data_IF_968915208299
#
_entry.id   IF_968915208299
#
_cell.length_a   1.000
_cell.length_b   1.000
_cell.length_c   1.000
_cell.angle_alpha   90.00
_cell.angle_beta   90.00
_cell.angle_gamma   90.00
#
_symmetry.space_group_name_H-M   'P 1'
#
loop_
_entity.id
_entity.type
_entity.pdbx_description
1 polymer ?
#
# COMPACT_ATOMS: atom_id res chain seq x y z
N UNK A 1 -18.21 2.99 -30.30
CA UNK A 1 -18.38 4.53 -30.51
C UNK A 1 -16.48 4.45 -29.75
N UNK A 2 -15.75 6.01 -29.87
CA UNK A 2 -14.48 5.91 -29.44
C UNK A 2 -14.55 6.19 -27.97
N UNK A 3 -13.23 5.77 -27.22
CA UNK A 3 -13.87 5.85 -25.61
C UNK A 3 -13.37 7.24 -24.88
N UNK A 4 -12.83 8.41 -25.81
CA UNK A 4 -12.84 9.65 -25.51
C UNK A 4 -14.07 10.43 -25.55
N UNK A 5 -14.96 9.94 -26.61
CA UNK A 5 -15.90 10.19 -26.59
C UNK A 5 -16.74 10.28 -25.80
N UNK A 6 -17.24 8.49 -25.57
CA UNK A 6 -18.16 8.35 -24.29
C UNK A 6 -17.95 8.68 -23.05
N UNK A 7 -16.14 8.90 -22.76
CA UNK A 7 -16.24 9.58 -21.41
C UNK A 7 -16.99 10.84 -21.45
N UNK A 8 -16.68 11.73 -22.31
CA UNK A 8 -17.10 13.14 -22.50
C UNK A 8 -18.35 13.01 -22.12
N UNK A 9 -19.39 12.21 -22.75
CA UNK A 9 -20.65 12.16 -23.41
C UNK A 9 -21.36 11.87 -21.56
N UNK A 10 -20.57 10.65 -21.20
CA UNK A 10 -20.93 10.45 -19.68
C UNK A 10 -20.76 11.27 -18.42
N UNK A 11 -19.62 11.92 -18.57
CA UNK A 11 -18.58 12.44 -17.30
C UNK A 11 -19.52 13.08 -16.06
N UNK A 12 -20.51 14.06 -16.51
CA UNK A 12 -21.43 13.96 -15.41
C UNK A 12 -22.08 13.24 -15.18
N UNK A 13 -22.30 11.96 -15.40
CA UNK A 13 -23.39 10.68 -14.97
C UNK A 13 -22.28 10.16 -14.09
N UNK A 14 -20.67 9.81 -14.76
CA UNK A 14 -19.51 9.32 -13.91
C UNK A 14 -19.05 10.07 -12.64
N UNK A 15 -18.87 11.34 -12.44
CA UNK A 15 -18.83 12.26 -11.11
C UNK A 15 -19.57 12.04 -10.46
N UNK A 16 -21.44 12.14 -10.79
CA UNK A 16 -22.58 12.18 -10.09
C UNK A 16 -22.16 10.52 -9.43
N UNK A 17 -22.11 9.50 -9.78
CA UNK A 17 -21.88 8.25 -9.16
C UNK A 17 -20.97 7.94 -7.89
N UNK A 18 -19.75 8.89 -8.59
CA UNK A 18 -18.91 8.67 -7.97
C UNK A 18 -19.07 10.06 -6.45
N UNK A 19 -19.68 10.43 -6.98
CA UNK A 19 -20.24 11.81 -5.43
C UNK A 19 -21.10 10.83 -4.36
N UNK A 20 -21.75 10.51 -5.37
CA UNK A 20 -22.50 9.15 -4.19
C UNK A 20 -22.11 8.31 -3.60
N UNK A 21 -20.97 8.01 -3.85
CA UNK A 21 -20.20 6.86 -3.16
C UNK A 21 -19.26 7.81 -1.98
N UNK A 22 -18.82 9.08 -2.18
CA UNK A 22 -18.11 10.41 -1.54
C UNK A 22 -18.60 10.70 -0.44
N UNK A 23 -20.55 10.78 -0.56
CA UNK A 23 -21.58 11.39 0.79
C UNK A 23 -21.26 10.47 1.37
N UNK A 24 -21.65 9.37 1.79
CA UNK A 24 -21.21 7.46 2.54
C UNK A 24 -19.58 7.96 3.08
N UNK A 25 -19.81 8.17 4.42
CA UNK A 25 -18.47 8.42 5.61
C UNK A 25 -18.10 7.22 5.45
N UNK A 26 -17.65 6.41 4.49
CA UNK A 26 -17.51 4.60 4.91
C UNK A 26 -15.97 4.63 5.73
N UNK A 27 -15.83 5.30 7.00
CA UNK A 27 -14.62 5.03 7.63
C UNK A 27 -14.64 3.86 8.36
N UNK A 28 -13.78 3.05 7.90
CA UNK A 28 -13.67 1.85 8.66
C UNK A 28 -12.64 1.76 9.66
N UNK A 29 -12.23 2.67 10.62
CA UNK A 29 -11.46 2.83 12.15
C UNK A 29 -12.28 3.24 13.16
N UNK A 30 -14.11 3.58 12.31
CA UNK A 30 -14.62 4.62 13.59
C UNK A 30 -15.88 3.50 13.34
N UNK A 31 -16.31 2.90 14.74
CA UNK A 31 -17.42 1.99 15.32
C UNK A 31 -18.59 2.47 14.79
N UNK A 32 -19.16 4.11 14.68
CA UNK A 32 -19.75 4.76 14.85
C UNK A 32 -20.43 5.35 12.92
N UNK A 33 -19.53 4.65 12.12
CA UNK A 33 -19.54 4.48 10.12
C UNK A 33 -20.04 2.89 10.32
N UNK A 34 -20.51 2.25 11.19
CA UNK A 34 -20.27 0.71 10.39
C UNK A 34 -22.08 0.49 9.43
N UNK A 35 -22.61 1.38 9.55
CA UNK A 35 -23.74 1.42 8.77
C UNK A 35 -23.90 2.32 7.79
N UNK A 36 -22.90 3.22 7.67
CA UNK A 36 -22.18 4.09 5.96
C UNK A 36 -21.65 2.99 5.62
N UNK A 37 -20.74 1.93 5.50
CA UNK A 37 -20.16 1.32 5.34
C UNK A 37 -20.68 -0.19 4.58
N UNK A 38 -21.93 0.00 4.95
CA UNK A 38 -22.72 -1.15 5.01
C UNK A 38 -23.49 -0.90 3.94
N UNK A 39 -23.60 0.74 3.97
CA UNK A 39 -24.79 1.39 2.62
C UNK A 39 -23.51 1.58 1.71
N UNK A 40 -22.62 1.93 1.71
CA UNK A 40 -21.80 2.17 0.32
C UNK A 40 -21.16 0.57 -0.04
N UNK A 41 -21.32 -0.36 0.89
CA UNK A 41 -20.99 -1.66 -0.31
C UNK A 41 -22.17 -1.84 -1.05
N UNK A 42 -23.60 -1.68 -0.32
CA UNK A 42 -24.90 -1.85 -1.48
C UNK A 42 -24.99 -0.89 -2.35
N UNK A 43 -24.10 0.43 -2.81
CA UNK A 43 -24.37 1.52 -3.58
C UNK A 43 -23.50 1.27 -4.69
N UNK A 44 -22.28 0.14 -4.24
CA UNK A 44 -21.11 0.06 -5.41
C UNK A 44 -21.52 -1.59 -5.67
N UNK A 45 -22.46 -2.30 -5.31
CA UNK A 45 -23.17 -3.23 -5.71
C UNK A 45 -24.21 -2.71 -7.01
N UNK A 46 -24.81 -1.83 -6.79
CA UNK A 46 -25.81 -0.86 -7.71
C UNK A 46 -25.10 -1.00 -8.95
N UNK A 47 -23.65 0.00 -8.24
CA UNK A 47 -22.90 0.76 -9.77
C UNK A 47 -22.74 -0.73 -10.61
N UNK A 48 -22.32 -1.78 -9.92
CA UNK A 48 -21.54 -2.69 -10.82
C UNK A 48 -22.44 -3.15 -11.55
N UNK A 49 -23.80 -3.17 -10.85
CA UNK A 49 -25.20 -4.11 -11.88
C UNK A 49 -25.25 -3.17 -13.36
N UNK A 50 -25.24 -1.91 -12.84
CA UNK A 50 -25.52 -0.54 -13.43
C UNK A 50 -24.60 -0.57 -14.96
N UNK A 51 -23.65 -0.84 -14.46
CA UNK A 51 -21.94 -1.16 -15.36
C UNK A 51 -22.01 -2.73 -16.50
N UNK A 52 -23.13 -3.49 -15.82
CA UNK A 52 -23.27 -4.46 -16.75
C UNK A 52 -22.93 -5.89 -16.30
N UNK A 53 -22.52 -5.81 -15.22
CA UNK A 53 -22.37 -7.52 -14.61
C UNK A 53 -23.46 -8.47 -14.39
N UNK A 54 -23.03 -9.42 -14.51
CA UNK A 54 -24.43 -10.56 -14.37
C UNK A 54 -24.86 -10.68 -13.21
N UNK A 55 -24.12 -10.58 -11.93
CA UNK A 55 -24.71 -10.77 -10.85
C UNK A 55 -23.44 -9.92 -9.87
N UNK A 56 -24.17 -9.15 -8.67
CA UNK A 56 -23.40 -8.59 -7.71
C UNK A 56 -24.35 -8.76 -6.22
N UNK A 57 -23.12 -9.18 -5.36
CA UNK A 57 -23.75 -9.20 -3.84
C UNK A 57 -22.85 -8.89 -2.90
N UNK A 58 -23.56 -8.09 -2.33
CA UNK A 58 -23.02 -7.63 -0.47
C UNK A 58 -22.82 -8.48 0.11
N UNK A 59 -21.25 -9.33 0.58
CA UNK A 59 -20.76 -10.93 0.89
C UNK A 59 -20.88 -10.35 2.34
N UNK A 60 -20.84 -10.99 3.13
CA UNK A 60 -20.58 -11.05 4.89
C UNK A 60 -19.02 -11.98 4.85
N UNK A 61 -18.39 -10.81 5.68
CA UNK A 61 -17.51 -11.32 6.76
C UNK A 61 -16.92 -10.97 7.89
N UNK A 62 -16.10 -11.71 8.65
CA UNK A 62 -16.09 -11.96 9.78
C UNK A 62 -16.11 -10.02 10.82
N UNK A 63 -15.69 -8.65 9.90
CA UNK A 63 -15.98 -7.46 9.82
C UNK A 63 -16.62 -6.99 8.57
N UNK A 64 -16.38 -6.18 7.86
CA UNK A 64 -17.18 -5.12 7.26
C UNK A 64 -17.00 -6.17 5.71
N UNK A 65 -18.50 -5.85 5.18
CA UNK A 65 -18.70 -6.34 4.41
C UNK A 65 -18.23 -6.75 3.43
N UNK A 66 -17.77 -7.29 2.38
CA UNK A 66 -17.27 -7.20 0.92
C UNK A 66 -18.61 -7.80 -0.10
N UNK A 67 -17.83 -6.36 -1.75
CA UNK A 67 -18.77 -6.54 -2.82
C UNK A 67 -17.95 -7.35 -3.73
N UNK A 68 -18.94 -8.26 -3.91
CA UNK A 68 -18.36 -9.59 -5.07
C UNK A 68 -19.19 -9.13 -6.05
N UNK A 69 -19.11 -9.19 -7.45
CA UNK A 69 -19.82 -9.21 -8.65
C UNK A 69 -19.03 -10.12 -9.97
N UNK A 70 -19.47 -10.41 -10.85
CA UNK A 70 -18.61 -11.16 -11.62
C UNK A 70 -19.67 -10.97 -13.27
N UNK A 71 -18.90 -10.83 -14.34
CA UNK A 71 -19.62 -11.03 -15.65
C UNK A 71 -18.81 -12.14 -16.21
N UNK A 72 -19.34 -13.23 -16.61
CA UNK A 72 -19.06 -14.46 -16.97
C UNK A 72 -19.33 -14.16 -18.65
N UNK A 73 -18.38 -14.51 -19.67
CA UNK A 73 -18.74 -14.18 -20.80
C UNK A 73 -18.35 -15.73 -21.64
N UNK A 74 -17.70 -16.39 -20.86
CA UNK A 74 -17.25 -17.81 -21.57
C UNK A 74 -16.80 -18.69 -20.24
N UNK A 75 -17.03 -19.90 -19.21
CA UNK A 75 -16.16 -20.55 -18.60
C UNK A 75 -14.60 -20.52 -18.91
N UNK A 76 -14.34 -20.80 -20.26
CA UNK A 76 -13.25 -21.06 -20.31
C UNK A 76 -12.21 -19.86 -20.98
N UNK A 77 -13.17 -18.86 -20.49
CA UNK A 77 -11.95 -17.62 -21.28
C UNK A 77 -11.07 -17.39 -19.94
N UNK A 78 -9.96 -16.38 -19.92
CA UNK A 78 -9.01 -15.79 -18.95
C UNK A 78 -10.06 -15.53 -18.10
N UNK A 79 -10.05 -15.06 -16.80
CA UNK A 79 -10.58 -14.38 -15.91
C UNK A 79 -9.61 -13.18 -15.03
N UNK A 80 -10.45 -11.98 -14.99
CA UNK A 80 -9.05 -10.68 -14.38
C UNK A 80 -10.64 -10.56 -13.36
N UNK A 81 -9.81 -10.86 -11.89
CA UNK A 81 -10.18 -10.37 -10.90
C UNK A 81 -9.82 -8.89 -10.59
N UNK A 82 -10.71 -7.64 -10.59
CA UNK A 82 -10.67 -6.62 -10.20
C UNK A 82 -10.72 -6.40 -8.86
N UNK A 83 -9.74 -5.60 -7.63
CA UNK A 83 -9.50 -5.72 -6.53
C UNK A 83 -9.71 -4.07 -5.93
N UNK A 84 -10.65 -3.27 -5.31
CA UNK A 84 -10.71 -2.45 -5.21
C UNK A 84 -10.53 -2.11 -3.66
N UNK A 85 -11.07 -1.09 -2.50
CA UNK A 85 -11.40 -0.71 -1.22
C UNK A 85 -12.75 0.54 -1.55
N UNK A 86 -13.81 0.56 -0.03
CA UNK A 86 -14.26 1.32 -0.46
C UNK A 86 -14.78 2.28 1.12
N UNK A 87 -13.78 1.69 1.99
CA UNK A 87 -13.49 2.54 3.31
C UNK A 87 -12.91 3.57 2.64
N UNK A 88 -12.49 4.43 3.97
CA UNK A 88 -11.74 5.79 3.57
C UNK A 88 -10.99 5.76 5.29
N UNK A 89 -10.11 6.63 5.01
CA UNK A 89 -9.22 7.07 6.58
C UNK A 89 -9.81 8.30 7.09
N UNK A 90 -10.27 8.11 8.67
CA UNK A 90 -10.63 9.57 9.07
C UNK A 90 -10.22 11.16 8.36
N UNK A 91 -11.12 11.59 8.35
CA UNK A 91 -11.28 13.05 7.72
C UNK A 91 -10.50 14.34 8.67
N UNK A 92 -10.21 13.75 9.95
CA UNK A 92 -9.56 14.67 10.73
C UNK A 92 -8.14 15.18 10.73
N UNK A 93 -7.44 16.34 10.57
CA UNK A 93 -8.42 17.21 11.59
C UNK A 93 -9.48 17.91 10.64
N UNK A 94 -10.49 18.25 10.73
CA UNK A 94 -11.90 18.64 9.83
C UNK A 94 -11.50 20.57 9.97
N UNK A 95 -10.76 20.80 10.20
CA UNK A 95 -10.68 22.07 10.53
C UNK A 95 -9.55 22.85 9.66
N UNK A 96 -8.79 21.80 8.88
CA UNK A 96 -7.88 21.60 7.85
C UNK A 96 -8.46 21.67 6.65
N UNK A 97 -9.28 21.08 6.18
CA UNK A 97 -10.26 21.20 4.79
C UNK A 97 -10.79 22.28 4.57
N UNK A 98 -10.57 22.82 2.98
CA UNK A 98 -11.31 24.11 2.29
C UNK A 98 -13.08 24.02 2.45
N UNK A 99 -12.96 22.69 2.19
CA UNK A 99 -14.51 22.19 1.82
C UNK A 99 -14.71 20.93 2.54
N UNK A 100 -16.40 20.76 2.77
CA UNK A 100 -16.54 19.31 3.36
C UNK A 100 -15.93 18.49 2.80
N UNK A 101 -15.22 17.31 3.53
CA UNK A 101 -14.33 16.15 3.47
C UNK A 101 -15.32 15.11 2.37
N UNK A 102 -16.93 14.64 2.66
CA UNK A 102 -17.83 14.16 2.32
C UNK A 102 -18.60 14.96 0.89
N UNK A 103 -18.69 15.97 0.45
CA UNK A 103 -19.41 16.73 -0.45
C UNK A 103 -18.27 17.03 -1.47
N UNK A 104 -18.26 15.76 -2.15
CA UNK A 104 -17.20 16.47 -3.59
C UNK A 104 -17.73 17.98 -3.71
N UNK A 105 -16.49 18.63 -4.38
CA UNK A 105 -16.24 19.74 -5.08
C UNK A 105 -14.94 19.58 -6.44
N UNK A 106 -15.62 20.15 -7.20
CA UNK A 106 -14.79 20.35 -8.44
C UNK A 106 -14.39 21.64 -9.16
N UNK A 107 -13.19 21.56 -8.41
CA UNK A 107 -12.23 22.85 -9.12
C UNK A 107 -10.59 22.58 -9.41
N UNK A 108 -10.58 23.79 -10.35
CA UNK A 108 -9.29 24.05 -10.75
C UNK A 108 -8.65 22.31 -11.65
N UNK A 109 -9.60 21.91 -12.02
CA UNK A 109 -9.28 20.49 -13.00
C UNK A 109 -9.15 18.89 -12.38
N UNK A 110 -9.85 19.73 -10.48
CA UNK A 110 -9.57 18.59 -9.98
C UNK A 110 -10.61 17.99 -8.91
N UNK A 111 -10.80 16.87 -8.45
CA UNK A 111 -11.81 16.56 -7.42
C UNK A 111 -11.86 16.82 -6.02
N UNK A 112 -12.42 17.02 -5.22
CA UNK A 112 -11.47 17.68 -3.69
C UNK A 112 -12.52 16.89 -2.89
N UNK A 113 -12.15 15.63 -2.02
CA UNK A 113 -12.66 15.08 -1.40
C UNK A 113 -11.82 13.94 -0.40
N UNK A 114 -12.21 13.21 1.06
CA UNK A 114 -11.81 11.70 0.88
C UNK A 114 -12.41 10.81 0.38
N UNK A 115 -11.80 9.71 -0.16
CA UNK A 115 -11.77 8.87 -1.18
C UNK A 115 -12.19 9.52 -2.35
N UNK A 116 -11.29 10.84 -3.19
CA UNK A 116 -11.79 11.22 -4.19
C UNK A 116 -10.65 10.31 -5.29
N UNK A 117 -9.45 10.00 -4.36
CA UNK A 117 -8.44 9.35 -5.48
C UNK A 117 -8.29 7.92 -4.66
N UNK A 118 -8.12 7.58 -3.23
CA UNK A 118 -7.76 6.62 -2.55
C UNK A 118 -9.18 6.41 -1.59
N UNK A 119 -10.31 5.00 -2.16
CA UNK A 119 -9.92 4.28 -3.42
C UNK A 119 -11.11 4.31 -4.53
N UNK A 120 -11.89 5.54 -3.82
CA UNK A 120 -13.78 5.25 -4.53
C UNK A 120 -13.37 5.83 -6.02
N UNK A 121 -12.27 6.97 -6.11
CA UNK A 121 -12.24 7.36 -7.68
C UNK A 121 -11.29 6.38 -8.52
N UNK A 122 -10.27 5.73 -8.02
CA UNK A 122 -9.89 4.78 -8.90
C UNK A 122 -10.25 3.46 -8.71
N UNK A 123 -11.54 2.94 -7.66
CA UNK A 123 -12.59 2.30 -8.18
C UNK A 123 -13.37 2.37 -9.25
N UNK A 124 -13.99 3.11 -9.42
CA UNK A 124 -14.50 4.37 -10.26
C UNK A 124 -13.93 3.97 -12.23
N UNK A 125 -12.61 4.56 -11.84
CA UNK A 125 -11.97 3.97 -12.93
C UNK A 125 -12.01 2.55 -14.08
N UNK A 126 -12.22 1.93 -13.03
CA UNK A 126 -12.01 0.58 -13.20
C UNK A 126 -13.60 -0.12 -13.19
N UNK A 127 -14.28 0.77 -12.40
CA UNK A 127 -15.93 0.35 -13.07
C UNK A 127 -16.60 0.66 -14.40
N UNK A 128 -16.13 2.11 -14.49
CA UNK A 128 -16.59 2.61 -15.64
C UNK A 128 -15.67 2.54 -17.26
N UNK A 129 -14.26 1.81 -17.30
CA UNK A 129 -13.78 1.04 -17.81
C UNK A 129 -14.54 -0.72 -18.35
N UNK A 130 -14.88 -1.39 -17.36
CA UNK A 130 -15.58 -2.43 -17.47
C UNK A 130 -17.13 -2.13 -18.35
N UNK A 131 -17.64 -1.12 -17.61
CA UNK A 131 -19.07 -0.62 -18.32
C UNK A 131 -18.60 -0.27 -20.10
N UNK A 132 -17.81 0.27 -20.67
CA UNK A 132 -17.44 0.94 -21.70
C UNK A 132 -17.16 -0.44 -22.35
N UNK A 133 -16.61 -1.28 -22.38
CA UNK A 133 -16.28 -2.23 -23.02
C UNK A 133 -17.29 -3.30 -22.78
N UNK A 134 -17.77 -3.50 -21.82
CA UNK A 134 -19.54 -4.12 -21.84
C UNK A 134 -20.49 -3.83 -23.06
N UNK A 135 -20.55 -2.84 -22.63
CA UNK A 135 -21.74 -1.90 -23.52
C UNK A 135 -21.47 -1.91 -24.96
N UNK A 136 -20.08 -1.89 -25.38
CA UNK A 136 -19.65 -1.66 -26.85
C UNK A 136 -19.15 -3.57 -27.71
N UNK A 137 -19.94 -4.20 -26.61
CA UNK A 137 -19.05 -6.17 -26.63
C UNK A 137 -17.76 -5.99 -27.07
N UNK A 138 -16.89 -5.16 -26.62
CA UNK A 138 -15.45 -5.55 -26.68
C UNK A 138 -14.74 -6.40 -25.84
N UNK A 139 -15.54 -7.16 -24.99
CA UNK A 139 -15.08 -7.95 -23.58
C UNK A 139 -14.83 -9.08 -23.99
N UNK A 140 -13.73 -9.92 -23.97
CA UNK A 140 -13.29 -11.13 -24.45
C UNK A 140 -12.97 -12.19 -23.67
N UNK A 141 -12.96 -11.71 -21.85
CA UNK A 141 -12.34 -12.18 -20.92
C UNK A 141 -13.15 -11.88 -19.80
N UNK A 142 -13.78 -13.13 -18.55
CA UNK A 142 -14.68 -13.18 -17.78
C UNK A 142 -13.83 -11.44 -16.74
N UNK A 143 -15.02 -10.92 -16.02
CA UNK A 143 -14.34 -10.35 -15.25
C UNK A 143 -14.97 -10.17 -13.71
N UNK A 144 -14.55 -10.15 -12.81
CA UNK A 144 -15.22 -10.11 -10.97
C UNK A 144 -14.25 -9.00 -10.47
N UNK A 145 -14.68 -8.60 -10.02
CA UNK A 145 -14.91 -7.86 -8.90
C UNK A 145 -14.99 -8.23 -7.38
N UNK A 146 -14.16 -7.96 -6.72
CA UNK A 146 -13.73 -7.74 -5.18
C UNK A 146 -13.41 -6.57 -4.27
N UNK A 147 -14.62 -5.98 -3.76
CA UNK A 147 -14.00 -4.48 -2.68
C UNK A 147 -14.23 -4.55 -1.34
N UNK A 148 -13.53 -4.38 -0.71
CA UNK A 148 -13.20 -4.51 0.78
C UNK A 148 -13.44 -3.17 1.41
N UNK A 149 -14.03 -3.27 2.68
CA UNK A 149 -14.54 -2.11 4.02
C UNK A 149 -13.86 -2.17 4.83
N UNK A 150 -12.39 -2.78 4.91
CA UNK A 150 -11.27 -2.44 5.51
C UNK A 150 -9.80 -2.12 5.31
N UNK A 151 -9.81 -1.81 4.17
CA UNK A 151 -8.06 -1.66 3.70
C UNK A 151 -7.44 -0.48 4.74
N UNK A 152 -7.98 0.45 5.16
CA UNK A 152 -7.16 1.31 5.46
C UNK A 152 -6.97 1.11 7.14
N UNK A 153 -7.38 0.00 7.83
CA UNK A 153 -7.86 -0.99 8.48
C UNK A 153 -6.31 -2.33 9.07
N UNK A 154 -5.80 -2.33 7.83
CA UNK A 154 -4.83 -3.27 7.61
C UNK A 154 -5.99 -4.45 6.96
N UNK A 155 -6.90 -4.67 6.47
CA UNK A 155 -7.89 -5.95 5.71
C UNK A 155 -7.76 -7.19 6.91
N UNK A 156 -8.33 -7.06 8.06
CA UNK A 156 -7.90 -7.91 8.96
C UNK A 156 -8.98 -8.96 8.69
N UNK A 157 -10.35 -9.00 7.67
CA UNK A 157 -11.10 -10.17 7.57
C UNK A 157 -10.72 -10.37 6.24
N UNK A 158 -10.32 -10.36 5.19
CA UNK A 158 -10.14 -10.79 3.87
C UNK A 158 -9.37 -11.48 3.81
N UNK A 159 -7.92 -11.92 4.59
CA UNK A 159 -7.27 -13.11 4.52
C UNK A 159 -8.45 -14.35 4.49
N UNK A 160 -9.22 -14.52 5.82
CA UNK A 160 -10.08 -15.60 5.93
C UNK A 160 -10.79 -15.93 4.75
N UNK A 161 -11.82 -15.03 4.34
CA UNK A 161 -12.50 -14.53 3.06
C UNK A 161 -12.01 -15.54 1.93
N UNK A 162 -10.43 -14.55 1.35
CA UNK A 162 -10.25 -15.65 0.91
C UNK A 162 -10.01 -16.75 0.24
N UNK A 163 -9.54 -17.67 1.94
CA UNK A 163 -9.36 -18.54 1.59
C UNK A 163 -10.68 -19.72 1.64
N UNK A 164 -11.85 -19.01 2.18
CA UNK A 164 -13.30 -19.40 2.20
C UNK A 164 -13.74 -19.58 0.72
N UNK A 165 -13.56 -18.39 -0.08
CA UNK A 165 -13.99 -18.42 -1.23
C UNK A 165 -12.85 -18.85 -2.27
N UNK A 166 -12.25 -19.35 -2.21
CA UNK A 166 -11.24 -19.73 -3.10
C UNK A 166 -11.43 -19.98 -5.07
N UNK A 167 -12.53 -20.82 -4.57
CA UNK A 167 -13.02 -21.00 -5.99
C UNK A 167 -13.95 -20.25 -6.56
N UNK A 168 -14.75 -19.08 -5.65
CA UNK A 168 -15.70 -18.30 -6.29
C UNK A 168 -14.76 -17.10 -7.17
N UNK A 169 -13.54 -16.84 -6.16
CA UNK A 169 -12.50 -15.69 -6.62
C UNK A 169 -11.09 -16.19 -7.71
N UNK A 170 -11.56 -17.95 -7.97
CA UNK A 170 -10.89 -18.09 -9.26
C UNK A 170 -10.15 -17.22 -10.15
N UNK A 171 -9.29 -16.86 -10.61
CA UNK A 171 -9.00 -15.83 -11.77
C UNK A 171 -7.64 -16.18 -12.19
N UNK A 172 -7.09 -15.83 -13.16
CA UNK A 172 -6.21 -15.94 -13.80
C UNK A 172 -4.72 -14.86 -13.71
N UNK A 173 -5.79 -13.35 -13.82
CA UNK A 173 -4.15 -12.01 -13.00
C UNK A 173 -5.66 -11.43 -12.43
N UNK A 174 -5.04 -10.29 -10.98
CA UNK A 174 -5.63 -9.59 -10.54
C UNK A 174 -5.36 -8.57 -10.88
N UNK A 175 -6.13 -7.22 -11.01
CA UNK A 175 -5.99 -6.09 -11.22
C UNK A 175 -6.51 -4.98 -9.86
N UNK A 176 -5.22 -4.08 -9.97
CA UNK A 176 -5.41 -2.99 -8.39
C UNK A 176 -5.16 -1.95 -9.34
N UNK A 177 -5.94 -0.81 -8.85
CA UNK A 177 -5.37 0.60 -9.20
C UNK A 177 -5.05 1.05 -8.08
N UNK A 178 -4.97 0.41 -6.86
CA UNK A 178 -5.13 1.51 -5.61
C UNK A 178 -3.55 1.21 -5.16
N UNK A 179 -2.85 2.67 -6.20
CA UNK A 179 -1.20 3.05 -6.03
C UNK A 179 -1.19 4.46 -6.87
N UNK A 180 -0.04 4.83 -7.00
CA UNK A 180 0.13 5.77 -7.78
C UNK A 180 1.10 5.82 -8.85
N UNK A 181 1.27 6.93 -9.49
CA UNK A 181 1.95 7.18 -11.05
C UNK A 181 3.46 7.91 -10.07
N UNK A 182 4.38 8.18 -11.24
CA UNK A 182 5.50 9.46 -10.62
C UNK A 182 5.21 10.17 -10.84
N UNK A 183 4.27 11.03 -12.12
CA UNK A 183 3.85 12.12 -12.29
C UNK A 183 2.78 12.12 -13.19
N UNK A 184 1.64 13.02 -13.58
CA UNK A 184 0.97 13.10 -14.76
C UNK A 184 1.82 13.31 -15.79
N UNK A 185 2.89 13.63 -15.92
CA UNK A 185 4.12 13.62 -17.22
C UNK A 185 4.60 13.20 -17.54
N UNK A 186 4.58 11.48 -15.99
CA UNK A 186 5.60 10.61 -16.33
C UNK A 186 4.88 9.00 -15.67
N UNK A 187 3.99 8.93 -16.77
CA UNK A 187 3.30 7.41 -16.31
C UNK A 187 4.15 6.33 -15.61
N UNK A 188 3.60 5.90 -15.16
CA UNK A 188 4.19 4.83 -14.23
C UNK A 188 3.66 3.35 -14.09
N UNK A 189 4.24 2.14 -14.31
CA UNK A 189 3.37 0.74 -13.30
C UNK A 189 4.47 0.26 -12.49
N UNK A 190 3.78 0.93 -11.14
CA UNK A 190 4.12 -0.78 -10.16
C UNK A 190 4.47 -1.56 -10.31
N UNK A 191 5.55 -2.39 -10.12
CA UNK A 191 6.36 -3.74 -10.76
C UNK A 191 6.90 -4.01 -9.48
N UNK A 192 6.67 -3.64 -8.48
CA UNK A 192 7.16 -4.08 -6.80
C UNK A 192 6.86 -3.37 -5.86
N UNK A 193 6.22 -3.86 -4.44
CA UNK A 193 5.84 -3.23 -2.84
C UNK A 193 7.13 -3.86 -2.09
N UNK A 194 7.76 -3.20 -1.59
CA UNK A 194 8.23 -3.76 -0.20
C UNK A 194 7.34 -4.58 0.87
N UNK A 195 7.97 -5.60 1.50
CA UNK A 195 7.31 -6.47 2.63
C UNK A 195 7.33 -5.21 3.88
N UNK A 196 7.19 -6.03 4.79
CA UNK A 196 7.39 -5.26 6.54
C UNK A 196 7.41 -6.55 7.39
N UNK A 197 8.21 -5.99 8.39
CA UNK A 197 8.46 -7.04 9.40
C UNK A 197 8.46 -5.91 10.97
N UNK A 198 7.64 -5.80 12.22
CA UNK A 198 7.33 -4.53 12.78
C UNK A 198 7.67 -5.40 13.98
N UNK A 199 8.33 -5.11 15.48
CA UNK A 199 8.61 -5.54 16.14
C UNK A 199 8.33 -4.36 18.04
N UNK A 200 7.99 -4.35 18.70
CA UNK A 200 8.36 -4.07 20.15
C UNK A 200 9.39 -4.57 20.93
N UNK A 201 10.63 -4.13 21.34
CA UNK A 201 10.97 -4.54 21.76
C UNK A 201 10.85 -4.05 23.63
N UNK A 202 10.93 -4.87 24.57
CA UNK A 202 11.44 -4.42 26.43
C UNK A 202 12.84 -4.61 26.87
N UNK A 203 13.77 -3.70 27.25
CA UNK A 203 14.45 -4.25 27.86
C UNK A 203 14.28 -3.84 29.25
N UNK A 204 14.56 -4.73 30.05
CA UNK A 204 14.38 -4.76 31.72
C UNK A 204 15.46 -4.84 32.62
N UNK A 205 16.00 -3.87 33.11
CA UNK A 205 17.48 -3.97 33.93
C UNK A 205 17.23 -4.30 35.60
N UNK A 206 17.09 -3.51 36.27
CA UNK A 206 16.65 -3.45 37.72
C UNK A 206 15.23 -3.54 38.46
N UNK A 207 14.95 -3.96 39.14
CA UNK A 207 13.74 -4.44 39.29
C UNK A 207 12.53 -2.75 40.07
N UNK A 208 13.10 -1.90 39.93
CA UNK A 208 12.47 -0.57 39.74
C UNK A 208 13.48 0.18 39.47
N UNK A 209 13.14 1.70 39.62
CA UNK A 209 14.33 2.86 39.14
C UNK A 209 15.04 2.90 40.11
N UNK A 210 16.42 2.97 39.96
CA UNK A 210 17.42 3.57 40.79
C UNK A 210 17.74 5.36 40.96
N UNK A 211 18.53 5.47 41.93
CA UNK A 211 19.08 6.96 41.98
C UNK A 211 20.59 6.72 41.14
N UNK A 212 20.68 7.44 40.09
CA UNK A 212 21.72 7.25 39.66
C UNK A 212 23.25 7.44 40.21
N UNK A 213 23.24 8.15 40.82
CA UNK A 213 24.22 8.90 41.71
C UNK A 213 24.97 7.78 43.06
N UNK A 214 23.80 6.86 43.29
CA UNK A 214 24.07 5.64 43.92
C UNK A 214 24.28 4.27 43.22
N UNK A 215 23.53 4.45 41.67
CA UNK A 215 23.90 2.92 41.13
C UNK A 215 24.55 2.99 40.04
N UNK A 216 24.89 4.47 39.09
CA UNK A 216 25.62 4.53 37.79
C UNK A 216 26.93 4.13 37.63
N UNK A 217 27.14 3.68 37.02
CA UNK A 217 28.64 2.60 37.05
C UNK A 217 28.38 1.19 37.04
N UNK A 218 27.56 1.02 38.26
CA UNK A 218 27.77 -0.68 38.79
C UNK A 218 26.25 -1.42 38.14
N UNK A 219 25.49 -0.89 38.03
CA UNK A 219 24.45 -1.22 37.60
C UNK A 219 23.94 -0.40 35.97
N UNK A 220 23.45 -1.84 34.96
CA UNK A 220 23.52 -1.51 33.58
C UNK A 220 21.86 -0.54 33.70
N UNK A 221 22.20 0.48 32.85
CA UNK A 221 20.90 1.35 32.21
C UNK A 221 20.27 0.94 31.08
N UNK A 222 18.98 0.20 31.08
CA UNK A 222 18.28 -0.03 29.78
C UNK A 222 18.49 0.70 28.62
N UNK A 223 18.22 1.82 29.20
CA UNK A 223 18.53 2.75 27.96
C UNK A 223 19.56 2.87 27.04
N UNK A 224 20.90 2.83 27.97
CA UNK A 224 21.92 2.46 27.28
C UNK A 224 21.85 1.61 26.45
N UNK A 225 21.91 0.46 27.32
CA UNK A 225 21.86 -1.25 26.53
C UNK A 225 21.03 -1.29 25.43
N UNK A 226 19.92 -0.61 25.48
CA UNK A 226 19.11 -0.54 24.09
C UNK A 226 19.33 0.19 23.14
N UNK A 227 20.20 1.15 23.47
CA UNK A 227 20.74 2.25 22.56
C UNK A 227 21.99 1.53 21.65
N UNK A 228 23.16 0.71 22.57
CA UNK A 228 23.70 0.16 22.06
C UNK A 228 23.60 -1.71 20.85
N UNK A 229 22.29 -1.89 21.76
CA UNK A 229 21.59 -2.92 21.00
C UNK A 229 21.34 -2.79 19.55
N UNK A 230 20.43 -1.48 19.08
CA UNK A 230 19.93 -0.95 17.96
C UNK A 230 21.20 -0.94 17.06
N UNK A 231 22.24 0.08 17.47
CA UNK A 231 23.34 0.41 16.73
C UNK A 231 24.25 -0.68 16.41
N UNK A 232 24.13 -1.93 16.84
CA UNK A 232 24.69 -3.27 16.37
C UNK A 232 23.77 -3.40 14.72
N UNK A 233 22.89 -3.42 14.49
CA UNK A 233 21.30 -3.97 14.13
C UNK A 233 22.10 -3.18 12.39
N UNK A 234 23.02 -2.47 12.32
CA UNK A 234 23.70 -2.30 10.66
C UNK A 234 25.28 -1.47 11.03
N UNK A 235 25.37 -2.34 9.91
CA UNK A 235 26.97 -1.88 9.88
C UNK A 235 27.62 -0.44 8.98
N UNK A 236 28.59 -0.15 9.34
CA UNK A 236 29.13 0.82 8.53
C UNK A 236 29.06 1.29 7.38
N UNK A 237 28.70 0.30 6.50
CA UNK A 237 28.04 0.28 5.11
C UNK A 237 26.67 0.16 5.10
N UNK A 238 25.99 0.46 5.78
CA UNK A 238 24.76 0.54 6.35
C UNK A 238 24.10 -1.02 5.64
N UNK A 239 24.49 -1.87 6.00
CA UNK A 239 24.06 -3.18 5.77
C UNK A 239 23.15 -3.78 7.14
N UNK A 240 22.22 -4.64 7.12
CA UNK A 240 21.51 -5.08 8.57
C UNK A 240 22.41 -6.35 8.41
N UNK A 241 22.54 -6.59 9.93
CA UNK A 241 23.63 -7.54 10.51
C UNK A 241 23.42 -8.66 10.84
N UNK A 242 21.67 -8.47 10.67
CA UNK A 242 21.27 -10.21 11.25
C UNK A 242 21.48 -11.31 10.55
N UNK A 243 22.40 -12.30 10.62
CA UNK A 243 22.87 -13.33 10.13
C UNK A 243 21.91 -14.15 9.39
N UNK A 244 22.31 -13.98 7.85
CA UNK A 244 21.34 -14.90 7.27
C UNK A 244 20.09 -13.91 5.83
N UNK A 245 20.18 -12.79 6.54
CA UNK A 245 18.99 -11.76 6.86
C UNK A 245 19.33 -11.23 5.00
N UNK A 246 20.35 -11.72 4.35
CA UNK A 246 20.34 -11.36 2.68
C UNK A 246 19.86 -12.53 2.16
N UNK A 247 19.99 -13.73 2.47
CA UNK A 247 19.94 -15.19 1.81
C UNK A 247 18.90 -15.14 0.62
N UNK A 248 17.71 -14.74 1.01
CA UNK A 248 17.14 -14.66 0.10
C UNK A 248 16.69 -12.94 -0.97
N UNK A 249 17.79 -12.45 -0.62
CA UNK A 249 17.39 -11.11 -1.56
C UNK A 249 18.62 -11.09 -2.70
N UNK A 250 17.01 -11.21 -3.68
CA UNK A 250 18.22 -10.72 -5.05
C UNK A 250 18.91 -9.96 -5.59
N UNK A 251 19.69 -9.81 -6.22
CA UNK A 251 20.90 -8.56 -6.41
C UNK A 251 19.86 -8.21 -7.82
N UNK A 252 19.98 -7.04 -8.00
CA UNK A 252 18.68 -6.23 -9.12
C UNK A 252 19.94 -6.68 -10.43
N UNK A 253 19.24 -7.29 -11.63
CA UNK A 253 20.05 -7.42 -12.58
C UNK A 253 20.52 -5.88 -13.36
N UNK A 254 21.18 -5.86 -14.23
CA UNK A 254 22.20 -4.97 -14.85
C UNK A 254 20.81 -3.96 -16.05
N UNK A 255 20.25 -4.83 -16.49
CA UNK A 255 18.80 -4.04 -16.90
C UNK A 255 17.84 -3.61 -15.80
N UNK A 256 17.59 -3.58 -14.60
CA UNK A 256 16.79 -3.23 -13.56
C UNK A 256 17.20 -2.32 -13.22
N UNK A 257 18.64 -2.48 -12.73
CA UNK A 257 19.44 -0.94 -12.45
C UNK A 257 19.50 0.06 -13.43
N UNK A 258 19.84 -0.45 -14.91
CA UNK A 258 19.49 0.44 -15.47
C UNK A 258 17.90 1.48 -16.11
N UNK A 259 16.95 0.69 -15.91
CA UNK A 259 15.88 1.27 -15.94
C UNK A 259 15.65 2.13 -14.57
N UNK A 260 15.92 1.81 -13.62
CA UNK A 260 16.08 2.62 -11.94
C UNK A 260 16.34 3.87 -12.48
N UNK A 261 17.93 3.40 -12.84
CA UNK A 261 18.97 5.09 -13.42
C UNK A 261 18.14 5.91 -14.52
N UNK A 262 17.27 4.79 -15.03
CA UNK A 262 16.16 5.86 -16.14
C UNK A 262 15.59 6.85 -15.49
N UNK A 263 15.14 6.68 -14.12
CA UNK A 263 13.95 7.49 -14.12
C UNK A 263 14.11 9.02 -13.24
N UNK A 264 13.93 9.81 -14.16
CA UNK A 264 14.05 11.24 -13.61
C UNK A 264 14.10 11.22 -12.30
N UNK A 265 15.27 11.00 -11.61
CA UNK A 265 15.90 11.69 -10.04
C UNK A 265 16.77 12.82 -9.65
N UNK A 266 16.21 13.69 -9.31
CA UNK A 266 17.28 15.23 -8.69
C UNK A 266 17.13 14.95 -6.85
N UNK A 267 18.51 14.61 -6.51
CA UNK A 267 18.98 14.31 -5.16
C UNK A 267 19.20 15.63 -4.83
N UNK A 268 19.40 16.87 -5.33
CA UNK A 268 19.69 17.66 -4.36
C UNK A 268 18.31 18.50 -4.24
N UNK A 269 17.00 18.57 -5.13
CA UNK A 269 15.51 18.74 -5.04
C UNK A 269 14.87 17.66 -3.98
N UNK A 270 15.29 16.29 -3.84
CA UNK A 270 15.27 15.65 -2.66
C UNK A 270 15.16 15.88 -1.29
N UNK A 271 16.46 16.20 -1.34
CA UNK A 271 17.38 16.54 0.05
C UNK A 271 16.74 17.75 0.47
N UNK A 272 16.42 18.98 -0.52
CA UNK A 272 15.72 20.49 -0.29
C UNK A 272 14.23 19.89 0.32
N UNK A 273 13.61 19.12 -0.55
CA UNK A 273 12.38 18.67 -0.07
C UNK A 273 11.83 18.57 1.29
N UNK A 274 13.12 17.49 1.73
CA UNK A 274 12.69 17.08 3.55
C UNK A 274 13.77 17.57 4.15
N UNK A 275 14.68 19.08 3.78
CA UNK A 275 15.15 19.54 4.61
C UNK A 275 16.48 18.88 5.42
N UNK A 276 17.30 18.04 4.76
CA UNK A 276 17.57 17.26 5.24
C UNK A 276 19.51 17.34 4.02
N UNK A 277 20.68 17.60 4.88
CA UNK A 277 22.47 17.80 4.10
C UNK A 277 22.75 16.70 3.39
N UNK A 278 22.04 15.32 4.04
CA UNK A 278 22.99 14.41 3.56
C UNK A 278 21.84 13.09 3.39
N UNK A 279 21.81 12.15 2.15
CA UNK A 279 21.52 10.62 2.42
C UNK A 279 21.73 10.22 2.99
N UNK A 280 21.40 8.63 3.42
CA UNK A 280 22.01 7.85 4.08
C UNK A 280 21.54 6.51 4.35
N UNK A 281 21.79 4.97 4.04
CA UNK A 281 21.43 4.18 3.45
C UNK A 281 22.91 2.86 3.06
N UNK A 282 22.30 1.99 2.24
CA UNK A 282 23.38 0.77 2.02
C UNK A 282 24.13 1.43 0.98
N UNK A 283 25.34 0.78 1.20
CA UNK A 283 26.64 1.71 0.38
C UNK A 283 26.38 0.81 -1.19
N UNK A 284 26.38 1.46 -2.24
CA UNK A 284 26.39 0.53 -3.49
C UNK A 284 25.51 0.77 -4.23
N UNK A 285 24.21 1.71 -3.86
CA UNK A 285 22.99 1.54 -4.15
C UNK A 285 22.41 3.09 -3.72
N UNK A 286 22.22 3.69 -5.38
CA UNK A 286 21.09 4.50 -5.46
C UNK A 286 20.08 4.78 -4.45
N UNK A 287 19.51 6.24 -4.23
CA UNK A 287 18.12 6.17 -3.44
C UNK A 287 17.38 5.91 -4.21
N UNK A 288 16.88 6.10 -5.27
CA UNK A 288 15.92 4.86 -5.72
C UNK A 288 15.96 3.30 -5.70
N UNK A 289 17.31 2.74 -5.79
CA UNK A 289 17.37 1.63 -4.98
C UNK A 289 16.94 0.80 -3.79
N UNK A 290 17.68 1.85 -2.71
CA UNK A 290 17.59 1.68 -1.10
C UNK A 290 16.01 1.88 -0.78
N UNK A 291 15.43 2.68 -1.49
CA UNK A 291 13.83 3.00 -1.13
C UNK A 291 12.98 2.19 -1.70
N UNK A 292 13.38 1.33 -2.59
CA UNK A 292 12.17 0.38 -2.98
C UNK A 292 12.73 -1.08 -3.55
N UNK A 293 14.23 -0.83 -3.74
CA UNK A 293 14.75 -2.53 -4.02
C UNK A 293 15.94 -3.12 -3.07
N UNK A 294 16.07 -2.76 -1.99
CA UNK A 294 16.84 -2.63 -0.67
C UNK A 294 16.09 -3.11 0.39
N UNK A 295 16.21 -3.93 1.25
CA UNK A 295 16.07 -4.25 2.40
C UNK A 295 16.34 -2.76 3.25
N UNK A 296 15.39 -2.21 4.66
CA UNK A 296 15.78 -1.35 5.48
C UNK A 296 15.24 -1.85 6.93
N UNK A 297 16.58 -1.13 8.10
CA UNK A 297 16.15 -1.06 9.47
C UNK A 297 15.55 -0.14 9.80
N UNK A 298 14.66 0.32 10.61
CA UNK A 298 14.45 1.78 11.11
C UNK A 298 13.72 1.51 12.38
N UNK A 299 14.66 2.18 13.62
CA UNK A 299 13.61 2.37 15.08
C UNK A 299 12.77 3.61 14.64
N UNK A 300 11.47 3.03 14.38
CA UNK A 300 9.82 4.06 14.45
C UNK A 300 9.91 4.74 15.84
N UNK A 301 10.25 4.00 17.35
CA UNK A 301 10.03 4.53 18.45
C UNK A 301 10.96 3.88 20.08
N UNK A 302 11.19 5.04 20.28
CA UNK A 302 12.35 4.65 21.54
C UNK A 302 11.96 5.71 22.70
N UNK A 303 11.73 4.93 23.94
CA UNK A 303 11.48 5.57 25.08
C UNK A 303 11.48 5.19 25.87
N UNK A 304 11.88 5.33 27.75
CA UNK A 304 12.39 5.15 28.53
C UNK A 304 13.07 6.37 29.77
N UNK A 305 13.04 5.91 31.03
CA UNK A 305 13.96 6.78 31.93
C UNK A 305 12.33 8.09 31.79
N UNK A 306 12.95 9.16 32.37
CA UNK A 306 12.23 10.66 32.78
C UNK A 306 12.00 11.48 31.49
N UNK A 307 10.51 11.31 31.32
CA UNK A 307 10.62 12.73 30.00
C UNK A 307 9.48 13.66 30.76
N UNK A 308 9.40 14.14 31.84
CA UNK A 308 8.64 15.23 32.21
C UNK A 308 9.33 16.22 32.68
N UNK A 309 9.03 17.50 33.15
CA UNK A 309 9.26 18.84 33.03
C UNK A 309 10.52 18.83 34.19
N UNK A 310 12.00 19.07 34.27
CA UNK A 310 13.14 19.36 35.11
C UNK A 310 13.89 18.02 34.68
N UNK A 311 14.73 18.34 35.81
CA UNK A 311 15.70 17.04 35.58
C UNK A 311 15.12 15.62 36.70
N UNK A 312 15.38 14.49 36.16
CA UNK A 312 15.64 13.31 37.75
C UNK A 312 16.76 12.45 37.29
N UNK A 313 17.53 12.34 37.73
CA UNK A 313 18.55 11.54 38.31
C UNK A 313 18.48 10.06 38.66
N UNK A 314 17.76 9.62 37.18
CA UNK A 314 17.35 8.08 37.67
C UNK A 314 17.93 7.01 36.34
N UNK A 315 18.03 5.84 36.92
CA UNK A 315 18.59 4.55 36.40
C UNK A 315 17.31 4.32 35.78
N UNK A 316 16.49 4.13 34.97
CA UNK A 316 15.17 3.23 35.00
C UNK A 316 15.31 2.09 35.24
N UNK A 317 14.22 1.32 35.14
CA UNK A 317 13.97 0.07 34.97
C UNK A 317 13.68 -0.88 33.83
N UNK A 318 13.13 -0.04 33.17
CA UNK A 318 12.95 0.01 31.67
C UNK A 318 13.06 0.40 30.44
N UNK A 319 13.14 0.18 29.76
CA UNK A 319 13.54 0.50 28.42
C UNK A 319 12.62 0.23 27.03
N UNK A 320 12.03 1.13 25.80
CA UNK A 320 11.35 0.59 24.93
C UNK A 320 11.73 0.53 23.96
N UNK A 321 11.25 -0.02 22.46
CA UNK A 321 11.30 0.62 21.27
C UNK A 321 10.29 0.16 20.30
N UNK A 322 10.20 0.68 19.44
CA UNK A 322 9.84 -0.05 18.08
C UNK A 322 10.13 0.23 17.18
N UNK A 323 10.66 -1.00 16.13
CA UNK A 323 11.10 -1.33 15.46
C UNK A 323 10.69 -2.15 13.97
N UNK A 324 11.08 -1.73 12.98
CA UNK A 324 10.90 -2.01 12.04
C UNK A 324 12.11 -2.66 10.64
N UNK A 325 11.49 -3.62 9.86
CA UNK A 325 12.14 -3.67 9.05
C UNK A 325 11.48 -3.66 7.51
N UNK A 326 12.32 -2.92 6.27
CA UNK A 326 11.00 -3.31 5.48
C UNK A 326 12.13 -4.25 4.52
N UNK A 327 11.03 -4.96 4.13
CA UNK A 327 11.72 -6.36 3.04
C UNK A 327 11.66 -6.39 1.72
N UNK A 328 12.44 -6.67 1.05
CA UNK A 328 12.37 -7.39 -0.49
C UNK A 328 11.35 -8.21 -0.80
N UNK A 329 10.95 -8.48 -2.15
CA UNK A 329 10.83 -9.86 -3.06
C UNK A 329 11.47 -11.04 -2.15
N UNK A 330 11.00 -11.72 -2.19
CA UNK A 330 11.20 -13.31 -1.34
C UNK A 330 11.74 -13.53 0.05
N UNK A 331 11.78 -12.66 0.51
CA UNK A 331 12.36 -12.70 2.19
C UNK A 331 10.95 -12.58 2.95
N UNK A 332 10.67 -13.92 3.34
CA UNK A 332 9.53 -14.13 4.28
C UNK A 332 9.44 -13.51 5.44
N UNK A 333 8.68 -12.67 5.55
CA UNK A 333 8.29 -12.01 6.98
C UNK A 333 8.18 -12.19 8.45
N UNK A 334 7.71 -14.10 8.32
CA UNK A 334 7.88 -14.80 9.85
C UNK A 334 8.94 -15.07 9.77
N UNK A 335 10.13 -15.70 8.82
CA UNK A 335 11.38 -16.35 8.78
C UNK A 335 11.95 -15.30 9.46
N UNK A 336 11.85 -13.42 8.53
CA UNK A 336 12.88 -12.49 9.10
C UNK A 336 12.45 -11.74 10.67
N UNK A 337 11.42 -12.23 10.84
CA UNK A 337 11.24 -11.73 12.36
C UNK A 337 11.59 -13.02 13.19
N UNK A 338 11.39 -14.07 13.20
CA UNK A 338 12.32 -15.44 13.84
C UNK A 338 13.71 -14.70 13.89
N UNK A 339 14.13 -14.69 13.21
CA UNK A 339 15.77 -13.95 12.56
C UNK A 339 15.91 -12.89 13.45
N UNK A 340 14.88 -11.59 13.24
CA UNK A 340 15.55 -10.87 14.18
C UNK A 340 15.41 -11.03 15.54
N UNK A 341 13.90 -11.72 16.42
CA UNK A 341 14.24 -12.11 17.87
C UNK A 341 15.45 -12.86 18.36
N UNK A 342 15.81 -13.79 17.64
CA UNK A 342 17.13 -14.55 18.22
C UNK A 342 18.31 -13.70 17.92
N UNK A 343 18.22 -13.00 17.25
CA UNK A 343 20.16 -12.17 17.00
C UNK A 343 19.62 -11.01 17.63
N UNK A 344 18.39 -10.00 17.86
CA UNK A 344 18.34 -9.11 18.65
C UNK A 344 18.46 -9.43 20.06
N UNK A 345 17.77 -11.01 20.83
CA UNK A 345 18.29 -11.56 22.05
C UNK A 345 19.68 -11.41 22.41
N UNK A 346 19.89 -11.96 21.55
CA UNK A 346 21.19 -12.40 21.21
C UNK A 346 22.48 -11.56 21.87
N UNK A 347 22.37 -10.02 21.42
CA UNK A 347 22.86 -8.87 21.76
C UNK A 347 22.97 -8.22 23.09
N UNK A 348 22.02 -9.06 23.60
CA UNK A 348 21.35 -8.91 25.16
C UNK A 348 22.78 -9.06 26.04
N UNK A 349 23.26 -7.73 26.72
CA UNK A 349 24.50 -8.60 27.90
C UNK A 349 23.28 -9.48 28.86
N UNK A 350 23.81 -10.03 30.17
CA UNK A 350 23.84 -10.99 31.32
C UNK A 350 22.34 -10.14 32.18
N UNK A 351 23.71 -8.74 32.02
CA UNK A 351 22.68 -7.71 33.08
C UNK A 351 21.55 -7.42 32.87
N UNK A 352 20.82 -7.71 31.31
CA UNK A 352 19.66 -7.12 31.12
C UNK A 352 18.37 -8.56 30.62
N UNK A 353 17.07 -7.84 31.08
CA UNK A 353 16.61 -9.01 30.48
C UNK A 353 15.41 -8.34 29.11
N UNK A 354 15.72 -8.74 27.70
CA UNK A 354 15.01 -8.48 26.72
C UNK A 354 13.84 -9.32 26.48
N UNK A 355 12.44 -8.64 26.20
CA UNK A 355 11.15 -9.19 25.57
C UNK A 355 10.62 -8.54 24.72
N UNK A 356 10.90 -9.49 23.32
CA UNK A 356 10.57 -8.97 21.99
C UNK A 356 8.88 -9.29 21.45
N UNK A 357 8.11 -8.64 21.22
CA UNK A 357 6.56 -8.64 20.75
C UNK A 357 6.62 -8.39 19.27
N UNK A 358 6.13 -9.65 18.13
CA UNK A 358 6.38 -9.27 16.76
C UNK A 358 5.05 -8.96 16.95
N UNK A 359 4.79 -7.69 16.30
CA UNK A 359 3.44 -7.35 15.64
C UNK A 359 3.36 -7.64 14.10
N UNK A 360 2.20 -6.63 13.62
CA UNK A 360 2.04 -7.12 11.89
C UNK A 360 3.27 -6.74 10.79
N UNK A 361 3.06 -7.74 9.81
CA UNK A 361 4.07 -7.69 9.25
C UNK A 361 3.71 -8.24 7.43
N UNK A 362 4.12 -8.31 6.47
CA UNK A 362 3.98 -8.72 5.25
C UNK A 362 4.66 -9.04 4.78
N UNK A 363 4.47 -9.88 3.38
CA UNK A 363 5.65 -10.42 2.17
C UNK A 363 5.64 -9.01 1.35
N UNK A 364 7.07 -8.74 0.45
CA UNK A 364 7.06 -8.24 -0.08
C UNK A 364 6.70 -8.72 -1.77
N UNK A 365 6.26 -8.02 -2.56
CA UNK A 365 5.71 -8.30 -4.27
C UNK A 365 6.12 -7.85 -5.19
N UNK A 366 6.90 -8.12 -6.25
CA UNK A 366 7.10 -8.38 -7.36
C UNK A 366 6.13 -9.19 -8.65
N UNK A 367 5.53 -8.24 -9.90
CA UNK A 367 5.29 -8.24 -10.63
C UNK A 367 6.00 -9.17 -11.88
N UNK A 368 6.23 -10.08 -12.65
CA UNK A 368 7.14 -10.01 -13.86
C UNK A 368 6.41 -9.16 -14.71
N UNK A 369 7.52 -8.17 -15.24
CA UNK A 369 7.19 -7.92 -16.75
C UNK A 369 6.76 -8.20 -17.66
N UNK A 370 6.99 -9.28 -17.77
CA UNK A 370 7.02 -10.44 -18.63
C UNK A 370 5.52 -11.26 -19.17
N UNK A 371 4.63 -11.21 -17.86
CA UNK A 371 3.30 -11.09 -18.10
C UNK A 371 2.57 -10.63 -19.16
N UNK A 372 1.30 -11.35 -20.17
CA UNK A 372 0.30 -10.73 -20.65
C UNK A 372 -0.07 -9.73 -20.32
N UNK A 373 -0.86 -9.72 -19.46
CA UNK A 373 -1.58 -8.69 -18.21
C UNK A 373 -0.83 -7.63 -17.94
N UNK A 374 0.56 -7.51 -17.62
CA UNK A 374 1.52 -6.31 -17.49
C UNK A 374 1.87 -5.74 -18.84
N UNK A 375 1.72 -6.20 -19.78
CA UNK A 375 1.95 -5.90 -21.34
C UNK A 375 1.01 -5.04 -21.84
N UNK A 376 -0.72 -5.51 -21.21
CA UNK A 376 -1.70 -5.28 -21.78
C UNK A 376 -2.03 -3.93 -20.71
N UNK A 377 -1.46 -3.73 -20.03
CA UNK A 377 -1.33 -2.78 -18.53
C UNK A 377 -0.54 -1.63 -19.32
N UNK A 378 0.95 -1.99 -19.70
CA UNK A 378 1.83 -1.44 -20.53
C UNK A 378 1.28 -0.52 -21.41
N UNK A 379 0.23 -1.46 -22.77
CA UNK A 379 -0.33 -0.67 -23.70
C UNK A 379 -1.34 0.42 -23.57
N UNK A 380 -2.03 -0.10 -22.26
CA UNK A 380 -2.95 0.79 -22.21
C UNK A 380 -2.09 2.42 -21.63
N UNK A 381 -1.82 2.12 -20.99
CA UNK A 381 -0.95 3.51 -20.29
C UNK A 381 -0.61 4.33 -21.76
N UNK A 382 0.32 3.52 -22.31
CA UNK A 382 1.36 4.21 -23.33
C UNK A 382 0.37 4.60 -24.69
N UNK A 383 -1.57 4.28 -24.57
CA UNK A 383 -2.61 4.75 -25.43
C UNK A 383 -2.81 5.83 -24.47
N UNK A 384 -3.29 6.24 -23.45
CA UNK A 384 -3.86 7.13 -22.76
C UNK A 384 -3.10 8.23 -22.51
N UNK A 385 -1.57 7.88 -22.27
CA UNK A 385 -0.67 8.59 -21.68
C UNK A 385 -0.38 9.96 -22.59
N UNK A 386 -0.02 8.63 -23.57
CA UNK A 386 0.95 9.04 -24.79
C UNK A 386 2.52 9.00 -24.88
N UNK A 387 2.72 8.30 -23.57
CA UNK A 387 3.85 7.66 -23.55
C UNK A 387 4.06 6.43 -22.85
N UNK A 388 4.98 5.42 -22.98
CA UNK A 388 5.24 4.50 -22.54
C UNK A 388 5.78 4.68 -21.04
N UNK A 389 4.62 3.41 -20.18
CA UNK A 389 4.67 4.02 -18.72
C UNK A 389 6.25 3.05 -18.47
N UNK A 390 6.73 4.06 -17.00
CA UNK A 390 8.22 3.29 -16.17
C UNK A 390 7.48 2.34 -15.49
N UNK A 391 8.42 1.15 -15.63
CA UNK A 391 8.27 0.36 -14.31
C UNK A 391 9.20 0.56 -13.23
N UNK A 392 8.32 0.68 -12.17
CA UNK A 392 8.75 0.91 -10.66
C UNK A 392 8.79 0.40 -9.77
N UNK A 393 9.57 0.30 -8.92
CA UNK A 393 9.34 -0.46 -7.56
C UNK A 393 9.02 0.74 -6.60
N UNK A 394 8.11 0.56 -6.03
CA UNK A 394 8.17 1.19 -4.62
C UNK A 394 8.22 0.76 -3.17
N UNK A 395 8.75 1.69 -2.13
CA UNK A 395 8.89 1.50 -1.30
C UNK A 395 7.88 1.10 0.04
N UNK A 396 6.63 1.38 -0.20
CA UNK A 396 5.41 1.26 0.43
C UNK A 396 5.28 -0.40 0.49
N UNK A 397 4.40 -1.02 1.33
CA UNK A 397 3.65 -2.41 1.48
C UNK A 397 2.90 -1.79 1.91
N UNK A 398 1.67 -2.97 0.49
CA UNK A 398 0.11 -3.44 0.64
C UNK A 398 0.44 -4.71 0.81
N UNK A 399 -0.22 -5.16 2.10
CA UNK A 399 0.31 -6.82 2.56
C UNK A 399 -0.30 -7.99 1.66
N UNK A 400 -1.71 -7.28 1.65
CA UNK A 400 -2.89 -7.85 0.84
C UNK A 400 -2.59 -8.29 -0.53
N UNK A 401 -1.61 -7.82 -1.47
CA UNK A 401 -1.16 -7.97 -2.49
C UNK A 401 -0.29 -9.42 -2.58
N UNK A 402 0.47 -9.45 -1.55
CA UNK A 402 0.98 -10.95 -1.56
C UNK A 402 0.46 -11.78 -1.05
N UNK A 403 -1.06 -11.41 -0.32
CA UNK A 403 -1.77 -12.75 0.67
C UNK A 403 -2.77 -12.99 -0.92
N UNK A 404 -3.06 -12.52 -1.80
CA UNK A 404 -3.27 -13.04 -3.18
C UNK A 404 -2.59 -13.58 -3.85
N UNK A 405 -1.25 -13.73 -4.04
CA UNK A 405 -0.24 -14.07 -4.65
C UNK A 405 -0.26 -15.31 -3.34
N UNK A 406 0.07 -15.70 -2.63
CA UNK A 406 -0.23 -16.58 -0.93
C UNK A 406 -1.49 -17.44 -1.38
N UNK A 407 -2.56 -16.79 -1.40
CA UNK A 407 -3.57 -17.40 -1.27
C UNK A 407 -3.90 -17.89 -2.25
N UNK A 408 -4.13 -17.16 -3.36
CA UNK A 408 -5.52 -17.79 -4.70
C UNK A 408 -4.04 -18.24 -5.71
N UNK A 409 -3.12 -17.21 -5.53
CA UNK A 409 -2.03 -18.38 -6.40
C UNK A 409 -1.96 -17.36 -7.40
N UNK A 410 -2.53 -16.40 -7.24
CA UNK A 410 -2.65 -15.31 -8.64
C UNK A 410 -1.73 -14.17 -8.72
N UNK A 411 -0.72 -13.62 -9.80
CA UNK A 411 -0.58 -12.39 -9.70
C UNK A 411 -1.06 -11.25 -10.05
N UNK A 412 -0.74 -10.04 -9.44
CA UNK A 412 -1.02 -8.48 -9.18
C UNK A 412 -0.76 -7.81 -10.23
N UNK A 413 -1.87 -7.48 -11.14
CA UNK A 413 -1.51 -5.98 -11.77
C UNK A 413 -1.92 -4.50 -11.39
N UNK A 414 -0.49 -4.03 -10.99
CA UNK A 414 -0.68 -2.98 -10.11
C UNK A 414 -0.88 -1.90 -11.00
N UNK A 415 -2.34 -1.43 -11.35
CA UNK A 415 -2.22 0.27 -12.28
C UNK A 415 -3.18 0.94 -11.93
N UNK A 416 -2.30 1.59 -10.83
CA UNK A 416 -2.77 3.14 -10.54
C UNK A 416 -2.44 4.28 -11.18
N UNK A 417 -3.48 5.18 -10.10
CA UNK A 417 -3.24 6.13 -11.23
C UNK A 417 -3.22 7.84 -10.16
N UNK A 418 -3.13 7.59 -9.08
CA UNK A 418 -3.04 8.49 -8.17
C UNK A 418 -1.73 9.36 -7.99
N UNK A 419 -1.52 10.20 -7.44
CA UNK A 419 -0.17 11.37 -7.46
C UNK A 419 0.12 11.31 -6.19
N UNK A 420 1.43 11.33 -5.40
CA UNK A 420 1.72 12.07 -4.70
C UNK A 420 1.27 13.56 -3.93
N UNK A 421 0.66 14.17 -5.35
CA UNK A 421 0.23 15.82 -5.13
C UNK A 421 -1.21 15.51 -4.45
N UNK A 422 -1.99 14.53 -4.43
CA UNK A 422 -3.25 13.86 -4.71
C UNK A 422 -3.65 14.10 -2.97
N UNK A 423 -2.63 14.42 -2.08
CA UNK A 423 -2.75 14.12 -0.48
C UNK A 423 -3.55 13.23 0.27
N UNK A 424 -3.49 12.12 -0.21
CA UNK A 424 -4.48 10.91 0.53
C UNK A 424 -3.70 10.77 1.82
N UNK A 425 -4.58 10.56 2.65
CA UNK A 425 -4.61 10.18 3.88
C UNK A 425 -4.72 11.65 4.66
N UNK A 426 -4.75 12.58 3.96
CA UNK A 426 -4.76 14.48 4.43
C UNK A 426 -5.87 15.10 4.37
N UNK A 427 -5.84 16.13 5.38
CA UNK A 427 -6.79 16.93 4.86
C UNK A 427 -6.91 17.50 3.07
N UNK A 428 -8.19 18.11 2.19
CA UNK A 428 -7.74 18.12 0.83
C UNK A 428 -7.22 17.04 0.00
N UNK A 429 -7.36 16.15 0.20
CA UNK A 429 -7.76 15.12 -0.95
C UNK A 429 -8.16 15.13 -1.66
N UNK A 430 -7.31 14.92 -2.93
CA UNK A 430 -8.38 15.64 -4.56
C UNK A 430 -7.56 14.49 -5.36
N UNK A 431 -8.48 14.50 -6.65
CA UNK A 431 -7.80 13.26 -7.36
C UNK A 431 -7.96 14.08 -9.12
N UNK A 432 -7.34 13.86 -9.82
CA UNK A 432 -7.03 14.96 -11.21
C UNK A 432 -8.18 14.21 -12.19
N UNK A 433 -9.01 15.32 -12.49
CA UNK A 433 -10.50 15.32 -13.76
C UNK A 433 -9.52 14.38 -15.06
N UNK A 434 -8.49 14.81 -15.31
CA UNK A 434 -7.62 14.22 -16.50
C UNK A 434 -7.01 12.97 -16.90
N UNK A 435 -6.79 12.88 -15.00
CA UNK A 435 -6.06 11.44 -14.75
C UNK A 435 -7.10 10.13 -14.64
N UNK A 436 -8.04 10.81 -14.07
CA UNK A 436 -9.60 10.04 -14.09
C UNK A 436 -10.00 9.64 -16.01
N UNK A 437 -10.28 10.64 -16.19
CA UNK A 437 -10.78 9.98 -17.74
C UNK A 437 -9.68 9.26 -18.75
N UNK A 438 -8.17 9.88 -18.53
CA UNK A 438 -7.58 9.05 -18.61
C UNK A 438 -6.76 7.40 -18.35
N UNK A 439 -7.40 7.57 -16.88
CA UNK A 439 -7.50 5.99 -16.09
C UNK A 439 -8.38 4.93 -17.31
N UNK A 440 -9.55 5.61 -17.44
CA UNK A 440 -10.98 4.99 -17.69
C UNK A 440 -10.20 4.59 -19.29
N UNK A 441 -9.66 5.30 -20.08
CA UNK A 441 -9.32 4.82 -21.41
C UNK A 441 -7.67 3.77 -21.30
N UNK A 442 -7.18 3.65 -20.44
CA UNK A 442 -5.88 3.25 -19.84
C UNK A 442 -6.67 1.81 -19.33
N UNK A 443 -7.57 2.04 -18.59
CA UNK A 443 -8.65 0.73 -18.51
C UNK A 443 -8.93 0.16 -19.08
N UNK A 444 -9.73 0.51 -20.54
CA UNK A 444 -10.29 0.05 -21.36
C UNK A 444 -9.48 -0.61 -22.13
N UNK A 445 -8.37 -0.01 -22.58
CA UNK A 445 -7.37 -0.39 -23.70
C UNK A 445 -6.60 -1.54 -22.85
N UNK A 446 -6.48 -1.77 -21.67
CA UNK A 446 -5.92 -3.13 -20.56
C UNK A 446 -6.50 -4.45 -21.24
N UNK A 447 -8.63 -4.16 -21.11
CA UNK A 447 -9.27 -5.22 -21.34
C UNK A 447 -9.04 -5.41 -22.72
N UNK A 448 -9.07 -4.47 -23.74
CA UNK A 448 -8.85 -5.04 -25.41
C UNK A 448 -7.44 -5.81 -25.50
N UNK A 449 -6.53 -5.47 -24.67
CA UNK A 449 -5.48 -6.17 -25.09
C UNK A 449 -4.97 -7.50 -24.52
N UNK A 450 -5.59 -7.38 -22.87
CA UNK A 450 -5.43 -8.66 -22.13
C UNK A 450 -6.32 -10.03 -23.00
N UNK A 451 -5.63 -10.58 -23.31
CA UNK A 451 -6.44 -12.45 -24.16
C UNK A 451 -5.33 -13.26 -23.16
N UNK A 452 -5.09 -13.46 -22.00
CA UNK A 452 -4.88 -14.09 -20.99
C UNK A 452 -3.01 -15.01 -21.17
#
# INVERSE_FOLDING_TARGET
MEVKKYIQENEERFLNELESLIRIPSISAKTEHKADIAACAERWKELLLEAGVDKAEVMPSTGNPLVYAEKIINPDAPTVLVYSHYDVMPAEPLELWNSNPFEMVIKDGRIWARGADDDKGQAMIQAKAFEYVVKNGMLEHNVKFIFEGEEEIGSPSLNAFLKENKELLKADIILVSDTSMLGAELPSLTTGLRGLAYWEVEVTGPNRDLHSGHFGGAVANPINVLCEMIAKMTDENGRITIPGFYDDVEELSKEERDMLASIPFDEEKYKAAIEVNALRGEKGYSTLERNSCRPSFDGCGIWGGYTGEGSKTVLPSKAYAKMSCRLVAHQDHAKISKMFVDYFSSLAPECVKVKITPMHGGQGYVCPITLPAYKAAEAGFEKAFGKKPLAVRRGGSIPIISDFEKILGVKTILMGFGLESDAIHSPNENFSLDIFRKGIEAVVEFHKNYKG
#
